data_IF_172480868179
#
_entry.id   IF_172480868179
#
_cell.length_a   1.000
_cell.length_b   1.000
_cell.length_c   1.000
_cell.angle_alpha   90.00
_cell.angle_beta   90.00
_cell.angle_gamma   90.00
#
_symmetry.space_group_name_H-M   'P 1'
#
loop_
_entity.id
_entity.type
_entity.pdbx_description
1 polymer ?
#
# COMPACT_ATOMS: atom_id res chain seq x y z
N UNK A 1 18.17 -23.24 19.63
CA UNK A 1 18.79 -22.33 20.56
C UNK A 1 18.54 -21.02 20.32
N UNK A 2 19.26 -20.58 21.81
CA UNK A 2 19.21 -19.10 21.71
C UNK A 2 20.21 -18.32 20.33
N UNK A 3 19.42 -16.84 20.36
CA UNK A 3 20.04 -16.35 19.43
C UNK A 3 21.13 -15.45 19.78
N UNK A 4 21.94 -16.16 19.48
CA UNK A 4 23.99 -15.72 20.11
C UNK A 4 24.35 -14.47 19.09
N UNK A 5 23.67 -14.28 17.67
CA UNK A 5 24.45 -13.32 17.10
C UNK A 5 24.11 -12.54 17.19
N UNK A 6 22.39 -12.36 17.64
CA UNK A 6 22.14 -11.36 18.09
C UNK A 6 22.16 -10.82 18.78
N UNK A 7 22.64 -11.42 20.39
CA UNK A 7 23.44 -11.06 21.89
C UNK A 7 24.79 -10.37 21.47
N UNK A 8 25.59 -11.13 20.74
CA UNK A 8 27.28 -10.43 20.45
C UNK A 8 26.78 -9.46 20.17
N UNK A 9 26.16 -9.08 18.77
CA UNK A 9 26.13 -7.87 18.24
C UNK A 9 25.35 -6.68 18.96
N UNK A 10 24.94 -7.24 19.73
CA UNK A 10 24.49 -5.78 20.84
C UNK A 10 25.70 -5.40 21.80
N UNK A 11 26.25 -6.61 22.29
CA UNK A 11 27.41 -6.72 23.41
C UNK A 11 28.78 -5.43 22.42
N UNK A 12 28.93 -6.50 20.90
CA UNK A 12 30.01 -5.78 20.04
C UNK A 12 29.73 -4.33 20.54
N UNK A 13 28.61 -3.80 20.18
CA UNK A 13 28.04 -2.12 19.31
C UNK A 13 28.40 -1.55 20.92
N UNK A 14 28.73 -2.26 22.06
CA UNK A 14 28.85 -1.38 23.41
C UNK A 14 27.25 -1.04 23.79
N UNK A 15 26.17 -1.97 23.30
CA UNK A 15 24.55 -1.05 23.73
C UNK A 15 24.11 -2.51 24.46
N UNK A 16 23.57 -1.73 25.62
CA UNK A 16 22.51 -2.70 26.40
C UNK A 16 21.83 -2.75 26.12
N UNK A 17 20.50 -4.07 26.77
CA UNK A 17 19.44 -4.58 25.81
C UNK A 17 18.25 -3.24 26.33
N UNK A 18 18.49 -2.65 27.38
CA UNK A 18 17.88 -1.38 27.48
C UNK A 18 17.65 -0.28 26.43
N UNK A 19 18.78 0.38 26.05
CA UNK A 19 19.50 0.88 25.33
C UNK A 19 19.05 0.67 23.78
N UNK A 20 19.04 -0.16 23.07
CA UNK A 20 18.46 -1.23 22.35
C UNK A 20 16.89 -0.93 21.97
N UNK A 21 16.51 -1.44 23.59
CA UNK A 21 15.04 -1.06 22.99
C UNK A 21 14.03 -0.09 23.14
N UNK A 22 14.89 0.86 24.04
CA UNK A 22 14.99 2.55 23.80
C UNK A 22 14.33 2.95 22.41
N UNK A 23 15.70 2.72 21.63
CA UNK A 23 15.97 3.19 20.17
C UNK A 23 14.91 2.45 19.62
N UNK A 24 14.44 1.38 19.63
CA UNK A 24 13.41 0.51 18.68
C UNK A 24 11.89 1.19 19.32
N UNK A 25 11.45 1.91 20.00
CA UNK A 25 10.31 2.09 20.85
C UNK A 25 9.71 0.80 21.35
N UNK A 26 10.74 -0.20 21.95
CA UNK A 26 9.85 -1.87 22.52
C UNK A 26 10.11 -1.94 23.69
N UNK A 27 9.58 -2.88 24.44
CA UNK A 27 10.70 -2.95 26.10
C UNK A 27 11.44 -3.92 26.03
N UNK A 28 12.33 -3.43 27.21
CA UNK A 28 13.99 -4.60 27.29
C UNK A 28 13.70 -6.14 27.51
N UNK A 29 12.29 -5.67 28.13
CA UNK A 29 11.75 -7.82 27.96
C UNK A 29 11.59 -8.27 26.35
N UNK A 30 11.12 -7.52 25.94
CA UNK A 30 10.85 -7.59 24.04
C UNK A 30 12.20 -8.06 22.86
N UNK A 31 13.14 -7.40 23.79
CA UNK A 31 14.70 -7.75 23.10
C UNK A 31 15.18 -8.56 23.85
N UNK A 32 15.48 -8.97 25.29
CA UNK A 32 15.87 -10.08 25.81
C UNK A 32 15.18 -11.11 25.15
N UNK A 33 13.53 -11.56 25.27
CA UNK A 33 13.11 -12.45 24.25
C UNK A 33 13.82 -12.77 23.33
N UNK A 34 14.28 -11.67 22.25
CA UNK A 34 14.34 -12.00 20.82
C UNK A 34 16.21 -12.70 20.75
N UNK A 35 16.66 -12.42 22.01
CA UNK A 35 17.91 -13.20 22.22
C UNK A 35 17.85 -14.79 23.12
N UNK A 36 16.60 -14.43 23.84
CA UNK A 36 16.81 -16.03 24.52
C UNK A 36 16.18 -16.85 24.00
N UNK A 37 15.27 -16.78 23.57
CA UNK A 37 13.91 -17.63 22.77
C UNK A 37 14.10 -17.97 21.51
N UNK A 38 14.50 -19.23 20.70
CA UNK A 38 15.01 -19.75 19.74
C UNK A 38 14.04 -19.51 18.39
N UNK A 39 12.63 -19.07 18.95
CA UNK A 39 11.19 -18.90 18.25
C UNK A 39 10.78 -17.43 18.16
N UNK A 40 11.13 -16.73 18.85
CA UNK A 40 10.73 -15.66 19.02
C UNK A 40 11.25 -14.51 18.06
N UNK A 41 11.27 -13.98 16.96
CA UNK A 41 11.84 -13.21 15.72
C UNK A 41 10.79 -11.80 16.68
N UNK A 42 11.27 -10.42 16.24
CA UNK A 42 10.80 -9.34 15.62
C UNK A 42 9.64 -9.59 14.68
N UNK A 43 8.93 -8.39 14.58
CA UNK A 43 8.28 -8.37 13.24
C UNK A 43 9.10 -7.76 12.48
N UNK A 44 9.10 -7.81 10.94
CA UNK A 44 9.92 -7.24 10.18
C UNK A 44 10.86 -5.91 10.45
N UNK A 45 9.80 -4.75 10.84
CA UNK A 45 10.29 -3.56 10.30
C UNK A 45 11.23 -3.43 12.11
N UNK A 46 11.15 -4.56 13.06
CA UNK A 46 12.22 -4.09 14.27
C UNK A 46 12.99 -5.54 13.62
N UNK A 47 13.32 -6.21 13.48
CA UNK A 47 14.28 -6.54 12.68
C UNK A 47 15.30 -5.74 11.68
N UNK A 48 14.64 -5.23 11.02
CA UNK A 48 15.40 -4.08 10.22
C UNK A 48 15.87 -3.01 10.73
N UNK A 49 14.99 -2.56 11.87
CA UNK A 49 15.50 -1.43 13.03
C UNK A 49 17.12 -2.09 13.79
N UNK A 50 16.57 -3.13 14.12
CA UNK A 50 17.70 -3.42 15.15
C UNK A 50 19.17 -3.89 13.84
N UNK A 51 19.06 -4.43 12.66
CA UNK A 51 20.39 -5.05 11.93
C UNK A 51 20.87 -3.40 11.85
N UNK A 52 19.66 -2.37 11.40
CA UNK A 52 20.10 -1.24 11.28
C UNK A 52 21.18 -0.51 12.44
N UNK A 53 20.63 -0.66 14.08
CA UNK A 53 21.15 -0.31 14.94
C UNK A 53 22.84 -0.68 14.93
N UNK A 54 22.36 -1.94 15.16
CA UNK A 54 23.65 -2.74 15.25
C UNK A 54 24.95 -2.93 13.96
N UNK A 55 24.78 -2.52 13.08
CA UNK A 55 25.70 -2.70 11.69
C UNK A 55 25.73 -4.13 10.82
N UNK A 56 24.66 -4.59 11.16
CA UNK A 56 24.50 -5.78 10.83
C UNK A 56 23.53 -6.34 9.56
N UNK A 57 23.62 -7.22 8.95
CA UNK A 57 22.64 -7.60 7.98
C UNK A 57 21.72 -8.27 8.56
N UNK A 58 20.60 -8.18 8.30
CA UNK A 58 19.12 -9.18 8.98
C UNK A 58 19.49 -10.64 9.20
N UNK A 59 19.82 -10.62 8.19
CA UNK A 59 20.51 -12.66 7.65
C UNK A 59 21.56 -13.34 8.53
N UNK A 60 22.77 -11.66 8.90
CA UNK A 60 23.62 -12.38 10.13
C UNK A 60 23.04 -12.84 11.18
N UNK A 61 21.70 -11.63 11.90
CA UNK A 61 21.34 -11.47 13.27
C UNK A 61 20.23 -13.06 13.07
N UNK A 62 19.52 -13.32 11.92
CA UNK A 62 18.81 -14.15 11.84
C UNK A 62 19.04 -15.16 10.47
N UNK A 63 19.57 -16.25 10.38
CA UNK A 63 20.32 -16.88 9.58
C UNK A 63 18.85 -17.48 8.96
N UNK A 64 18.13 -17.59 9.50
CA UNK A 64 16.92 -18.20 8.47
C UNK A 64 16.09 -17.13 8.09
N UNK A 65 16.73 -16.35 7.79
CA UNK A 65 16.26 -14.82 7.03
C UNK A 65 16.99 -14.83 5.69
N UNK A 66 16.67 -14.06 4.55
CA UNK A 66 17.04 -14.14 3.11
C UNK A 66 18.33 -12.96 3.21
N UNK A 67 19.24 -12.97 2.90
CA UNK A 67 20.16 -12.08 2.72
C UNK A 67 19.71 -10.96 1.50
N UNK A 68 19.30 -9.75 1.81
CA UNK A 68 19.65 -8.57 0.74
C UNK A 68 19.40 -8.79 -0.75
N UNK A 69 21.12 -8.97 -0.96
CA UNK A 69 21.34 -9.67 -2.05
C UNK A 69 20.09 -10.65 -2.45
N UNK A 70 19.90 -11.57 -2.25
CA UNK A 70 18.60 -12.93 -2.57
C UNK A 70 17.43 -12.04 -2.62
N UNK A 71 17.39 -11.46 -1.73
CA UNK A 71 15.66 -10.32 -1.74
C UNK A 71 15.85 -9.39 -3.09
N UNK A 72 16.92 -9.39 -3.15
CA UNK A 72 16.96 -7.48 -4.45
C UNK A 72 16.62 -8.76 -5.89
N UNK A 73 17.39 -10.26 -6.11
CA UNK A 73 17.40 -10.58 -6.93
C UNK A 73 15.89 -11.54 -7.32
N UNK A 74 15.19 -12.16 -5.68
CA UNK A 74 14.10 -12.15 -6.13
C UNK A 74 12.92 -11.00 -6.88
N UNK A 75 13.21 -10.02 -6.14
CA UNK A 75 12.46 -8.68 -6.59
C UNK A 75 12.33 -7.91 -8.12
N UNK A 76 13.64 -8.05 -8.51
CA UNK A 76 13.71 -8.18 -9.77
C UNK A 76 13.05 -8.68 -10.83
N UNK A 77 12.67 -10.01 -10.55
CA UNK A 77 11.13 -10.42 -11.62
C UNK A 77 9.67 -9.88 -11.05
N UNK A 78 9.99 -9.15 -9.95
CA UNK A 78 8.61 -8.57 -9.26
C UNK A 78 8.14 -7.46 -10.35
N UNK A 79 9.13 -6.52 -10.94
CA UNK A 79 8.89 -5.83 -11.90
C UNK A 79 8.56 -6.12 -13.20
N UNK A 80 7.39 -6.05 -13.91
CA UNK A 80 6.78 -6.25 -15.35
C UNK A 80 7.14 -5.31 -16.21
N UNK A 81 6.73 -3.93 -15.79
CA UNK A 81 7.05 -2.99 -16.82
C UNK A 81 7.11 -1.53 -15.76
N UNK A 82 7.81 -0.81 -16.18
CA UNK A 82 7.82 0.81 -16.00
C UNK A 82 7.19 1.65 -16.87
N UNK A 83 6.07 1.99 -16.79
CA UNK A 83 6.34 3.70 -17.45
C UNK A 83 6.15 4.38 -17.18
N UNK A 84 7.33 5.51 -17.92
CA UNK A 84 7.41 6.70 -17.86
C UNK A 84 6.57 7.81 -17.44
N UNK A 85 4.69 7.48 -18.13
CA UNK A 85 4.05 8.48 -17.46
C UNK A 85 2.71 7.33 -17.52
N UNK A 86 1.75 7.53 -16.53
CA UNK A 86 0.33 6.93 -16.57
C UNK A 86 -0.50 7.01 -18.12
N UNK A 87 -0.28 8.31 -19.06
CA UNK A 87 -1.23 8.68 -19.84
C UNK A 87 -0.38 7.50 -21.09
N UNK A 88 0.62 6.83 -21.44
CA UNK A 88 1.51 5.51 -22.06
C UNK A 88 0.80 4.46 -21.30
N UNK A 89 0.04 4.38 -20.47
CA UNK A 89 -0.23 3.09 -20.26
C UNK A 89 -1.50 2.62 -20.88
N UNK A 90 -1.24 1.48 -21.56
CA UNK A 90 -2.21 0.98 -22.53
C UNK A 90 -3.77 0.96 -21.90
N UNK A 91 -4.87 1.94 -22.25
CA UNK A 91 -6.40 1.85 -21.98
C UNK A 91 -7.14 0.67 -22.07
N UNK A 92 -6.54 -0.81 -22.10
CA UNK A 92 -7.11 -2.32 -21.43
C UNK A 92 -6.27 -2.49 -20.55
N UNK A 93 -5.02 -2.47 -19.98
CA UNK A 93 -4.53 -3.05 -19.11
C UNK A 93 -4.66 -2.59 -18.01
N UNK A 94 -5.76 -1.49 -17.45
CA UNK A 94 -6.32 -1.53 -16.22
C UNK A 94 -7.64 -2.15 -16.01
N UNK A 95 -8.54 -2.16 -17.12
CA UNK A 95 -9.59 -3.48 -17.32
C UNK A 95 -8.94 -5.13 -17.17
N UNK A 96 -7.72 -5.30 -18.23
CA UNK A 96 -7.12 -6.43 -18.10
C UNK A 96 -6.42 -7.01 -16.71
N UNK A 97 -5.87 -5.69 -15.92
CA UNK A 97 -5.64 -6.17 -14.40
C UNK A 97 -6.81 -6.67 -13.44
N UNK A 98 -8.05 -6.32 -13.44
CA UNK A 98 -9.22 -6.94 -13.18
C UNK A 98 -9.83 -8.32 -13.51
N UNK A 99 -9.23 -8.11 -14.85
CA UNK A 99 -10.60 -9.14 -15.42
C UNK A 99 -10.70 -10.56 -14.92
N UNK A 100 -8.93 -10.96 -14.43
CA UNK A 100 -8.97 -12.25 -14.09
C UNK A 100 -9.11 -12.33 -12.41
N UNK A 101 -9.36 -11.02 -11.69
CA UNK A 101 -9.22 -11.13 -10.47
C UNK A 101 -10.28 -12.00 -9.62
N UNK A 102 -9.79 -13.07 -8.49
CA UNK A 102 -10.70 -13.78 -7.90
C UNK A 102 -10.93 -13.89 -6.38
N UNK A 103 -9.62 -12.88 -5.77
CA UNK A 103 -9.44 -12.90 -4.36
C UNK A 103 -9.62 -11.25 -3.76
N UNK A 104 -8.64 -10.37 -5.06
CA UNK A 104 -8.54 -9.07 -4.42
C UNK A 104 -8.76 -8.19 -5.60
N UNK A 105 -9.69 -7.54 -5.39
CA UNK A 105 -9.97 -6.20 -6.40
C UNK A 105 -10.18 -4.97 -5.81
N UNK A 106 -8.87 -4.26 -5.66
CA UNK A 106 -8.42 -2.87 -4.85
C UNK A 106 -8.28 -2.23 -5.82
N UNK A 107 -8.88 -0.73 -5.04
CA UNK A 107 -8.61 0.87 -5.86
C UNK A 107 -8.18 1.29 -4.81
N UNK A 108 -7.20 1.78 -4.60
CA UNK A 108 -6.42 3.05 -3.63
C UNK A 108 -5.96 4.25 -4.42
N UNK A 109 -7.33 5.38 -4.11
CA UNK A 109 -6.48 6.47 -5.22
C UNK A 109 -7.13 7.91 -4.06
N UNK A 110 -6.86 8.55 -4.70
CA UNK A 110 -7.63 10.51 -4.22
C UNK A 110 -8.99 10.30 -5.19
N UNK A 111 -9.15 10.27 -6.14
CA UNK A 111 -9.96 10.81 -6.89
C UNK A 111 -10.67 8.98 -8.06
N UNK A 112 -9.07 8.78 -9.11
CA UNK A 112 -8.74 7.56 -9.63
C UNK A 112 -9.78 8.05 -11.03
N UNK A 113 -9.95 9.44 -11.36
CA UNK A 113 -11.40 10.24 -11.95
C UNK A 113 -11.54 9.52 -13.38
N UNK A 114 -10.78 8.91 -14.08
CA UNK A 114 -10.98 9.15 -15.40
C UNK A 114 -11.60 6.94 -15.87
N UNK A 115 -11.03 6.21 -14.48
CA UNK A 115 -11.76 5.25 -14.18
C UNK A 115 -13.12 5.16 -14.21
N UNK A 116 -13.43 5.95 -13.24
CA UNK A 116 -15.21 6.27 -13.09
C UNK A 116 -15.73 6.55 -14.44
N UNK A 117 -15.20 6.66 -15.30
CA UNK A 117 -15.66 7.43 -16.75
C UNK A 117 -15.99 6.22 -17.92
N UNK A 118 -15.28 5.08 -17.48
CA UNK A 118 -15.23 3.74 -18.31
C UNK A 118 -15.89 2.89 -18.18
N UNK A 119 -17.58 2.65 -19.19
CA UNK A 119 -18.28 1.57 -18.56
C UNK A 119 -18.05 0.53 -18.35
N UNK A 120 -16.35 -0.24 -19.50
CA UNK A 120 -15.76 -1.10 -19.47
C UNK A 120 -15.53 -1.56 -17.91
N UNK A 121 -15.30 -0.88 -17.02
CA UNK A 121 -14.78 -0.78 -15.79
C UNK A 121 -15.60 -1.19 -14.69
N UNK A 122 -16.97 -0.02 -15.40
CA UNK A 122 -18.05 -0.44 -14.11
C UNK A 122 -19.08 -2.07 -14.60
N UNK A 123 -18.85 -2.61 -15.75
CA UNK A 123 -19.47 -3.71 -15.72
C UNK A 123 -18.54 -4.77 -15.65
N UNK A 124 -17.33 -4.50 -15.47
CA UNK A 124 -16.24 -5.55 -14.80
C UNK A 124 -16.47 -5.34 -13.17
N UNK A 125 -16.58 -4.55 -12.26
CA UNK A 125 -17.22 -4.27 -11.22
C UNK A 125 -18.43 -4.99 -10.63
N UNK A 126 -18.93 -4.74 -11.63
CA UNK A 126 -20.82 -6.12 -11.16
C UNK A 126 -20.50 -7.29 -11.89
N UNK A 127 -19.46 -7.69 -12.74
CA UNK A 127 -19.28 -8.94 -13.11
C UNK A 127 -18.33 -9.66 -11.93
N UNK A 128 -17.43 -9.44 -11.14
CA UNK A 128 -16.57 -9.51 -10.28
C UNK A 128 -17.31 -9.59 -8.98
N UNK A 129 -18.46 -8.54 -8.64
CA UNK A 129 -19.12 -8.19 -7.78
C UNK A 129 -19.98 -10.15 -7.53
N UNK A 130 -21.00 -10.30 -8.69
CA UNK A 130 -21.92 -11.25 -9.36
C UNK A 130 -20.82 -13.02 -9.03
N UNK A 131 -19.87 -12.55 -9.29
CA UNK A 131 -18.96 -13.90 -9.01
C UNK A 131 -18.46 -13.83 -7.43
N UNK A 132 -18.98 -13.30 -6.99
CA UNK A 132 -18.72 -13.20 -5.05
C UNK A 132 -17.38 -13.08 -4.65
N UNK A 133 -16.38 -11.70 -5.93
CA UNK A 133 -15.02 -11.00 -5.59
C UNK A 133 -15.49 -10.11 -4.63
N UNK A 134 -15.15 -9.65 -3.77
CA UNK A 134 -14.86 -8.92 -2.68
C UNK A 134 -14.06 -7.66 -3.50
N UNK A 135 -14.50 -5.78 -3.85
CA UNK A 135 -14.34 -5.04 -4.22
C UNK A 135 -14.35 -3.70 -3.34
N UNK A 136 -12.93 -3.55 -3.06
CA UNK A 136 -12.53 -2.15 -2.06
C UNK A 136 -12.19 -1.06 -3.27
N UNK A 137 -12.78 0.21 -2.70
CA UNK A 137 -12.46 1.49 -2.76
C UNK A 137 -12.03 1.92 -1.89
N UNK A 138 -10.78 2.86 -1.77
CA UNK A 138 -10.14 3.66 -1.09
C UNK A 138 -9.79 4.75 -1.96
N UNK A 139 -10.98 5.85 -1.64
CA UNK A 139 -11.07 6.82 -2.30
C UNK A 139 -10.35 8.20 -1.37
N UNK A 140 -10.04 9.37 -1.93
CA UNK A 140 -9.74 10.46 -0.39
C UNK A 140 -10.78 11.31 -0.04
N UNK A 141 -10.78 10.94 1.35
CA UNK A 141 -12.20 12.36 2.03
C UNK A 141 -12.08 13.69 1.46
N UNK A 142 -12.81 14.10 0.56
CA UNK A 142 -12.88 15.28 0.00
C UNK A 142 -12.94 16.67 0.74
N UNK A 143 -12.73 16.08 2.16
CA UNK A 143 -12.46 17.12 3.05
C UNK A 143 -10.92 16.99 3.98
N UNK A 144 -10.60 16.21 3.31
CA UNK A 144 -9.01 16.33 3.87
C UNK A 144 -8.16 17.25 4.17
N UNK A 145 -6.76 17.66 4.66
CA UNK A 145 -5.74 18.72 4.49
C UNK A 145 -5.33 17.95 3.61
N UNK A 146 -4.87 16.61 3.38
CA UNK A 146 -3.87 15.45 2.48
C UNK A 146 -4.44 15.58 1.47
N UNK A 147 -6.20 15.74 1.21
CA UNK A 147 -6.75 16.20 -0.58
C UNK A 147 -6.23 17.51 -1.01
N UNK A 148 -6.86 18.59 -0.21
CA UNK A 148 -6.09 20.02 -0.22
C UNK A 148 -5.00 20.15 -0.60
N UNK A 149 -3.92 19.89 0.15
CA UNK A 149 -2.34 19.78 -0.32
C UNK A 149 -2.16 19.09 -1.26
N UNK A 150 -2.65 18.22 -1.72
CA UNK A 150 -2.57 17.82 -2.81
C UNK A 150 -2.67 18.06 -4.49
N UNK A 151 -4.02 18.77 -4.28
CA UNK A 151 -4.73 20.02 -4.78
C UNK A 151 -3.50 21.19 -5.54
N UNK A 152 -3.12 21.95 -4.12
CA UNK A 152 -2.16 22.58 -4.35
C UNK A 152 -1.01 22.18 -4.72
N UNK A 153 -0.54 21.48 -4.51
CA UNK A 153 0.48 20.54 -5.04
C UNK A 153 0.64 20.83 -6.65
N UNK A 154 -0.50 20.01 -7.15
CA UNK A 154 -0.32 20.19 -8.36
C UNK A 154 -1.24 21.53 -9.31
N UNK A 155 -1.13 22.04 -8.45
CA UNK A 155 -1.83 23.72 -9.02
C UNK A 155 -3.35 23.39 -9.54
N UNK A 156 -4.15 22.73 -8.81
CA UNK A 156 -5.60 22.58 -9.24
C UNK A 156 -6.60 23.14 -8.34
N UNK A 157 -5.67 23.01 -6.65
CA UNK A 157 -6.72 23.40 -5.82
C UNK A 157 -7.64 22.64 -5.47
N UNK A 158 -9.26 23.48 -5.10
CA UNK A 158 -10.20 22.72 -4.80
C UNK A 158 -10.75 21.94 -5.72
N UNK A 159 -9.98 21.95 -6.78
CA UNK A 159 -10.60 21.18 -7.91
C UNK A 159 -10.48 19.49 -7.55
N UNK A 160 -9.38 19.24 -7.03
CA UNK A 160 -9.03 17.82 -6.38
C UNK A 160 -10.05 17.01 -5.62
N UNK A 161 -10.64 18.21 -4.30
CA UNK A 161 -12.01 17.88 -3.84
C UNK A 161 -12.84 17.92 -4.59
N UNK A 162 -13.26 18.71 -5.50
CA UNK A 162 -14.82 18.36 -6.65
C UNK A 162 -14.07 17.14 -7.44
N UNK A 163 -13.15 16.71 -7.95
CA UNK A 163 -12.98 15.85 -8.63
C UNK A 163 -13.07 14.41 -7.85
N UNK A 164 -13.62 13.96 -6.80
CA UNK A 164 -13.61 12.76 -5.88
C UNK A 164 -14.64 13.14 -5.57
N UNK A 165 -15.33 14.12 -4.97
CA UNK A 165 -17.11 13.98 -5.31
C UNK A 165 -17.55 13.29 -6.41
N UNK A 166 -17.14 13.88 -7.90
CA UNK A 166 -17.95 13.59 -8.85
C UNK A 166 -17.64 12.05 -9.00
N UNK A 167 -16.38 11.69 -8.59
CA UNK A 167 -15.69 10.24 -8.78
C UNK A 167 -17.22 9.31 -8.19
N UNK A 168 -17.34 9.61 -7.04
CA UNK A 168 -18.53 9.01 -5.66
C UNK A 168 -19.49 9.24 -6.60
N UNK A 169 -20.12 10.06 -7.16
CA UNK A 169 -21.42 10.01 -7.96
C UNK A 169 -21.65 9.34 -8.90
N UNK A 170 -20.27 9.47 -9.90
CA UNK A 170 -20.30 8.55 -10.99
C UNK A 170 -19.92 7.14 -10.50
N UNK A 171 -19.67 6.64 -9.54
CA UNK A 171 -19.69 5.20 -9.07
C UNK A 171 -20.97 4.95 -8.55
N UNK A 172 -21.99 5.87 -7.80
CA UNK A 172 -23.29 6.17 -7.42
C UNK A 172 -23.83 4.15 -7.64
N UNK A 173 -23.51 3.45 -8.63
CA UNK A 173 -24.24 2.60 -9.41
C UNK A 173 -23.80 1.38 -8.98
N UNK A 174 -22.70 1.53 -8.50
CA UNK A 174 -22.00 0.51 -7.51
C UNK A 174 -22.25 0.34 -6.13
N UNK A 175 -22.29 1.02 -5.26
CA UNK A 175 -22.21 0.64 -4.12
C UNK A 175 -23.92 0.14 -3.38
N UNK A 176 -25.10 -0.21 -4.46
CA UNK A 176 -25.52 -1.33 -4.19
C UNK A 176 -25.48 -2.53 -4.60
N UNK A 177 -23.85 -3.07 -5.08
CA UNK A 177 -23.90 -4.08 -5.42
C UNK A 177 -23.14 -5.10 -4.49
N UNK A 178 -23.45 -6.49 -4.04
CA UNK A 178 -23.23 -7.50 -3.01
C UNK A 178 -21.30 -7.67 -3.17
N UNK A 179 -20.67 -7.18 -1.81
CA UNK A 179 -19.21 -7.12 -1.84
C UNK A 179 -18.79 -6.08 -2.23
N UNK A 180 -19.22 -5.05 -2.06
CA UNK A 180 -18.39 -3.78 -3.16
C UNK A 180 -18.33 -3.15 -2.07
N UNK A 181 -17.48 -2.59 -1.52
CA UNK A 181 -17.40 -1.80 -0.29
C UNK A 181 -16.22 -0.65 -0.94
N UNK A 182 -17.38 1.08 -0.50
CA UNK A 182 -16.67 2.14 -0.48
C UNK A 182 -15.99 2.56 0.93
N UNK A 183 -14.64 3.13 1.24
CA UNK A 183 -14.24 3.71 2.46
C UNK A 183 -13.48 5.06 1.52
N UNK A 184 -13.22 6.13 2.90
CA UNK A 184 -12.74 7.39 2.37
C UNK A 184 -11.60 7.37 3.31
N UNK A 185 -10.19 7.98 3.51
CA UNK A 185 -9.04 8.15 3.69
C UNK A 185 -8.79 9.14 3.65
N UNK A 186 -7.91 9.58 4.81
CA UNK A 186 -7.27 11.39 4.80
C UNK A 186 -5.49 10.91 4.77
N UNK A 187 -4.90 9.85 4.36
CA UNK A 187 -3.90 9.71 4.35
C UNK A 187 -2.94 10.36 3.19
N UNK A 188 -1.94 10.78 3.49
CA UNK A 188 -0.89 11.18 2.35
C UNK A 188 -0.83 10.01 1.26
N UNK A 189 -0.97 10.49 0.22
CA UNK A 189 -0.99 9.20 -0.44
C UNK A 189 -0.02 9.29 -1.97
N UNK A 190 1.18 8.53 -1.29
CA UNK A 190 2.57 8.54 -1.87
C UNK A 190 2.33 7.86 -3.28
N UNK A 191 1.14 6.88 -3.70
CA UNK A 191 1.12 5.90 -4.98
C UNK A 191 -0.38 6.22 -4.99
N UNK A 192 -0.97 6.05 -6.27
CA UNK A 192 -2.41 5.27 -6.69
C UNK A 192 -2.03 3.98 -6.57
N UNK A 193 -2.84 3.24 -6.21
CA UNK A 193 -2.15 1.66 -6.18
C UNK A 193 -3.51 0.78 -6.87
N UNK A 194 -3.37 -0.08 -7.77
CA UNK A 194 -4.84 -0.62 -8.42
C UNK A 194 -4.22 -2.23 -8.41
N UNK A 195 -4.87 -2.89 -7.55
CA UNK A 195 -4.31 -4.48 -7.10
C UNK A 195 -5.29 -5.23 -8.03
N UNK A 196 -5.08 -6.63 -8.12
CA UNK A 196 -6.10 -7.79 -8.88
C UNK A 196 -4.96 -8.88 -8.04
N UNK A 197 -5.35 -9.23 -7.51
CA UNK A 197 -4.80 -10.75 -6.56
C UNK A 197 -3.11 -10.69 -6.53
N UNK A 198 -2.51 -11.35 -7.25
CA UNK A 198 -0.89 -11.07 -7.42
C UNK A 198 0.01 -10.09 -8.34
N UNK A 199 -1.51 -9.18 -8.77
CA UNK A 199 -0.90 -8.37 -9.84
C UNK A 199 -1.38 -6.53 -9.38
N UNK A 200 -0.41 -5.63 -9.48
CA UNK A 200 -0.63 -4.54 -9.23
C UNK A 200 -0.32 -2.76 -10.10
N UNK A 201 -1.02 -2.63 -10.51
CA UNK A 201 -0.35 -1.01 -10.68
C UNK A 201 0.15 0.16 -10.05
N UNK A 202 0.82 0.42 -9.52
CA UNK A 202 1.30 1.47 -8.47
C UNK A 202 2.15 2.99 -9.43
N UNK A 203 0.80 3.93 -9.56
CA UNK A 203 1.09 4.84 -9.97
C UNK A 203 1.49 6.22 -8.69
N UNK A 204 3.06 5.84 -9.12
CA UNK A 204 3.73 7.37 -8.08
C UNK A 204 3.07 8.23 -8.16
N UNK A 205 2.78 9.57 -7.23
CA UNK A 205 3.07 10.65 -6.75
C UNK A 205 4.00 11.43 -7.13
N UNK A 206 4.47 12.34 -8.00
CA UNK A 206 5.65 13.44 -8.13
C UNK A 206 5.05 14.61 -7.47
N UNK A 207 6.01 15.79 -6.61
CA UNK A 207 6.06 16.58 -6.46
C UNK A 207 5.29 17.38 -7.56
N UNK A 208 4.50 18.43 -7.66
CA UNK A 208 4.40 19.58 -8.73
C UNK A 208 3.59 18.42 -10.01
N UNK A 209 3.18 17.16 -10.29
CA UNK A 209 2.86 16.83 -11.96
C UNK A 209 1.88 16.03 -11.30
N UNK A 210 1.10 16.29 -11.94
CA UNK A 210 -0.31 15.90 -12.15
C UNK A 210 -0.34 14.42 -12.35
N UNK A 211 -1.10 13.06 -11.66
CA UNK A 211 -0.67 11.96 -11.78
C UNK A 211 -0.95 11.54 -13.68
N UNK A 212 -1.04 12.07 -14.25
CA UNK A 212 -1.40 11.67 -15.52
C UNK A 212 -0.06 11.70 -16.13
N UNK A 213 0.99 12.27 -15.90
CA UNK A 213 2.58 12.29 -16.18
C UNK A 213 3.37 11.72 -15.24
N UNK A 214 3.10 10.85 -14.25
CA UNK A 214 3.74 10.72 -13.49
C UNK A 214 3.91 9.37 -13.52
N UNK A 215 4.98 8.53 -12.93
CA UNK A 215 5.34 6.95 -13.73
C UNK A 215 4.24 5.66 -13.33
N UNK A 216 4.33 5.01 -13.51
CA UNK A 216 3.63 3.91 -13.16
C UNK A 216 4.99 2.54 -13.32
N UNK A 217 4.58 1.70 -11.87
CA UNK A 217 5.22 0.35 -11.96
C UNK A 217 4.01 -0.65 -11.95
N UNK A 218 4.41 -1.57 -13.02
CA UNK A 218 3.74 -2.65 -12.75
C UNK A 218 4.40 -3.91 -12.08
N UNK A 219 3.63 -4.31 -11.09
CA UNK A 219 4.18 -5.49 -10.38
C UNK A 219 3.22 -6.31 -10.48
N UNK A 220 4.54 -7.75 -10.00
CA UNK A 220 3.80 -8.76 -9.94
C UNK A 220 4.43 -9.27 -8.65
N UNK A 221 3.48 -10.48 -7.97
CA UNK A 221 4.01 -11.35 -6.68
C UNK A 221 4.91 -12.10 -7.08
N UNK A 222 6.02 -12.05 -6.55
CA UNK A 222 6.52 -13.29 -6.90
C UNK A 222 7.47 -13.80 -5.52
N UNK A 223 7.21 -15.51 -4.76
CA UNK A 223 8.03 -16.14 -3.86
C UNK A 223 9.19 -15.38 -3.34
N UNK A 224 9.21 -14.73 -2.04
CA UNK A 224 10.27 -14.46 -1.75
C UNK A 224 10.63 -12.88 -2.16
N UNK A 225 10.04 -12.13 -2.90
CA UNK A 225 10.30 -10.49 -3.52
C UNK A 225 9.44 -10.14 -2.47
N UNK A 226 9.77 -8.64 -2.12
CA UNK A 226 9.58 -7.84 -1.11
C UNK A 226 8.57 -6.55 -1.78
N UNK A 227 8.85 -6.09 -2.86
CA UNK A 227 8.20 -4.81 -3.42
C UNK A 227 6.69 -4.79 -3.53
N UNK A 228 6.05 -5.67 -4.31
CA UNK A 228 4.75 -6.21 -4.28
C UNK A 228 3.95 -5.89 -3.18
N UNK A 229 4.39 -7.54 -1.55
CA UNK A 229 3.75 -7.24 -0.37
C UNK A 229 4.14 -6.21 0.36
N UNK A 230 4.90 -5.34 0.19
CA UNK A 230 5.25 -3.96 0.53
C UNK A 230 3.84 -2.67 0.35
N UNK A 231 3.86 -2.93 -0.73
CA UNK A 231 2.67 -2.29 -1.30
C UNK A 231 1.44 -2.62 -0.92
N UNK A 232 1.30 -3.78 -1.14
CA UNK A 232 0.04 -4.90 -0.71
C UNK A 232 -0.74 -4.29 0.88
N UNK A 233 0.54 -4.45 1.65
CA UNK A 233 0.71 -3.98 3.13
C UNK A 233 0.09 -2.32 3.28
N UNK A 234 0.37 -1.85 2.64
CA UNK A 234 0.63 0.00 2.78
C UNK A 234 -0.60 0.15 2.13
N UNK A 235 -1.80 -0.92 1.52
CA UNK A 235 -2.63 -1.07 1.20
C UNK A 235 -3.90 -1.06 2.25
N UNK A 236 -3.47 -2.81 2.64
CA UNK A 236 -4.38 -3.10 3.97
C UNK A 236 -4.26 -2.13 4.96
N UNK A 237 -3.05 -1.03 5.71
CA UNK A 237 -3.22 0.14 6.50
C UNK A 237 -3.68 1.04 6.23
N UNK A 238 -4.23 1.44 5.02
CA UNK A 238 -5.34 2.43 4.90
C UNK A 238 -6.46 1.79 4.63
N UNK A 239 -6.76 0.71 4.17
CA UNK A 239 -7.89 0.14 4.33
C UNK A 239 -8.42 0.25 5.46
N UNK A 240 -7.72 -0.64 6.94
CA UNK A 240 -7.97 -0.48 8.34
C UNK A 240 -8.57 0.46 9.13
N UNK A 241 -7.45 1.46 8.25
CA UNK A 241 -7.92 3.28 9.28
C UNK A 241 -8.98 3.92 8.18
N UNK A 242 -9.10 3.78 7.03
CA UNK A 242 -10.00 4.21 6.31
C UNK A 242 -11.62 4.19 6.67
N UNK A 243 -12.66 5.51 6.62
CA UNK A 243 -14.08 5.69 7.41
C UNK A 243 -14.95 4.86 5.90
N UNK A 244 -15.88 3.41 6.70
CA UNK A 244 -16.84 3.42 5.61
C UNK A 244 -17.85 4.13 4.79
N UNK A 245 -18.17 4.33 4.08
CA UNK A 245 -19.40 5.23 3.02
C UNK A 245 -20.35 3.99 2.37
N UNK A 246 -21.85 4.52 2.48
CA UNK A 246 -22.75 3.65 1.92
C UNK A 246 -23.31 4.35 0.97
N UNK A 247 -23.24 5.69 0.76
CA UNK A 247 -23.80 6.21 0.00
C UNK A 247 -22.52 7.22 -0.81
N UNK A 248 -22.76 7.57 -2.04
CA UNK A 248 -22.03 8.66 -2.78
C UNK A 248 -21.92 9.76 -1.89
N UNK A 249 -22.16 10.12 -1.08
CA UNK A 249 -22.83 11.54 -0.40
C UNK A 249 -22.65 12.14 0.93
N UNK A 250 -21.63 10.50 1.54
CA UNK A 250 -21.56 10.47 2.58
C UNK A 250 -20.19 11.50 3.23
N UNK A 251 -19.75 12.05 2.42
CA UNK A 251 -18.09 12.61 2.57
C UNK A 251 -18.89 14.30 3.49
N UNK A 252 -20.08 14.77 2.55
CA UNK A 252 -20.65 16.01 3.66
C UNK A 252 -21.25 15.89 5.09
N UNK A 253 -21.47 14.25 5.87
CA UNK A 253 -21.68 14.34 6.99
C UNK A 253 -21.42 14.41 8.46
N UNK A 254 -19.70 15.41 8.17
CA UNK A 254 -18.80 15.81 8.64
C UNK A 254 -18.34 16.59 8.67
N UNK A 255 -19.36 17.46 8.88
CA UNK A 255 -19.03 19.04 9.49
C UNK A 255 -19.03 18.99 10.94
N UNK A 256 -18.04 19.03 11.76
CA UNK A 256 -17.78 19.52 13.03
C UNK A 256 -18.24 21.12 13.51
#
# INVERSE_FOLDING_TARGET
MANERLRGAIVASGLTLDQVAGRLGVSPKTVERWTSEPNRKPYRRFQYAAASLLRHEVSYLWPEERTSAEVTASSDSEVLKIYPHRSVVPSEAWTQLYAESTTHFDILVYSGFWLTEDPRFHRLVREKSAAGVPVRFMMGDPSSTAVAVRGDDEGIGSAMAAKIRNALLNYGPLFALPNVEFRLHDTTLYNSIYRADNELLANGHVYGVGAYMAPVLHLQRVPGGELFDTYAESMERVWESARAITSPTDYEGVTA
#
